data_IF_598109902174
#
_entry.id   IF_598109902174
#
_cell.length_a   1.000
_cell.length_b   1.000
_cell.length_c   1.000
_cell.angle_alpha   90.00
_cell.angle_beta   90.00
_cell.angle_gamma   90.00
#
_symmetry.space_group_name_H-M   'P 1'
#
loop_
_entity.id
_entity.type
_entity.pdbx_description
1 polymer ?
#
# COMPACT_ATOMS: atom_id res chain seq x y z
N UNK A 1 7.48 12.91 17.71
CA UNK A 1 5.76 12.48 16.84
C UNK A 1 5.98 11.14 16.69
N UNK A 2 4.71 10.57 17.31
CA UNK A 2 4.44 9.02 17.88
C UNK A 2 4.52 8.25 16.35
N UNK A 3 4.45 7.08 15.76
CA UNK A 3 5.10 6.27 15.06
C UNK A 3 3.10 5.68 14.87
N UNK A 4 2.36 6.90 14.64
CA UNK A 4 0.97 6.60 14.70
C UNK A 4 -0.38 7.74 14.14
N UNK A 5 1.15 8.90 13.97
CA UNK A 5 0.16 10.20 12.89
C UNK A 5 -0.91 9.51 11.81
N UNK A 6 -2.35 9.37 12.01
CA UNK A 6 -4.05 9.93 11.24
C UNK A 6 -2.97 9.53 9.91
N UNK A 7 -2.80 8.14 9.23
CA UNK A 7 -3.03 7.91 7.83
C UNK A 7 -4.66 7.46 7.74
N UNK A 8 -5.27 8.08 8.30
CA UNK A 8 -7.00 7.47 7.85
C UNK A 8 -7.24 8.03 7.03
N UNK A 9 -6.68 8.96 6.04
CA UNK A 9 -7.09 8.99 4.79
C UNK A 9 -6.00 9.05 3.62
N UNK A 10 -5.44 7.84 4.03
CA UNK A 10 -4.43 6.82 3.25
C UNK A 10 -5.46 5.97 1.94
N UNK A 11 -5.26 6.27 0.78
CA UNK A 11 -5.52 4.95 0.02
C UNK A 11 -4.40 4.10 -0.48
N UNK A 12 -5.13 2.97 -0.18
CA UNK A 12 -4.01 1.24 -0.09
C UNK A 12 -4.66 1.03 -1.17
N UNK A 13 -3.91 0.28 -1.85
CA UNK A 13 -3.64 -0.48 -3.18
C UNK A 13 -2.90 -1.90 -2.69
N UNK A 14 -3.39 -2.79 -3.47
CA UNK A 14 -3.00 -4.25 -3.78
C UNK A 14 -2.52 -4.43 -5.00
N UNK A 15 -1.44 -4.21 -4.94
CA UNK A 15 -0.76 -4.95 -7.00
C UNK A 15 -0.76 -6.64 -6.84
N UNK A 16 -0.79 -7.18 -7.61
CA UNK A 16 -0.49 -8.67 -7.72
C UNK A 16 0.07 -8.92 -9.51
N UNK A 17 1.63 -8.57 -9.28
CA UNK A 17 2.20 -8.26 -10.32
C UNK A 17 2.24 -9.62 -11.56
N UNK A 18 2.10 -10.88 -11.16
CA UNK A 18 1.93 -12.53 -11.57
C UNK A 18 0.50 -12.25 -12.20
N UNK A 19 -0.48 -11.58 -11.59
CA UNK A 19 -2.07 -11.55 -12.20
C UNK A 19 -2.35 -10.28 -13.04
N UNK A 20 -1.23 -9.27 -12.81
CA UNK A 20 -1.50 -7.80 -13.72
C UNK A 20 -3.04 -7.20 -12.84
N UNK A 21 -3.02 -7.56 -11.92
CA UNK A 21 -4.24 -6.91 -11.34
C UNK A 21 -4.28 -5.94 -9.71
N UNK A 22 -4.73 -4.84 -9.63
CA UNK A 22 -4.77 -3.85 -8.51
C UNK A 22 -6.06 -4.27 -7.87
N UNK A 23 -5.79 -4.59 -6.71
CA UNK A 23 -6.87 -4.26 -5.36
C UNK A 23 -6.98 -3.12 -4.71
N UNK A 24 -7.74 -2.02 -4.86
CA UNK A 24 -7.80 -0.55 -3.66
C UNK A 24 -8.85 -0.69 -2.90
N UNK A 25 -8.93 -0.81 -1.50
CA UNK A 25 -9.33 -0.42 -0.54
C UNK A 25 -9.29 1.06 -0.18
N UNK A 26 -10.58 1.76 0.43
CA UNK A 26 -10.42 2.67 1.53
C UNK A 26 -10.56 1.96 2.82
N UNK A 27 -9.78 2.71 3.54
CA UNK A 27 -9.78 2.49 5.36
C UNK A 27 -9.66 1.52 5.42
N UNK A 28 -8.45 1.11 6.93
CA UNK A 28 -8.44 -0.19 7.48
C UNK A 28 -7.53 -1.20 7.41
N UNK A 29 -7.35 -2.47 8.37
CA UNK A 29 -6.84 -2.99 8.04
C UNK A 29 -6.93 -4.16 7.20
N UNK A 30 -6.05 -4.35 6.09
CA UNK A 30 -6.68 -5.11 4.66
C UNK A 30 -6.89 -6.17 4.69
N UNK A 31 -8.50 -6.55 4.29
CA UNK A 31 -9.30 -7.96 4.37
C UNK A 31 -9.33 -8.75 2.61
N UNK A 32 -8.37 -9.46 2.43
CA UNK A 32 -8.10 -9.90 0.85
C UNK A 32 -9.00 -10.84 0.62
N UNK A 33 -10.01 -10.76 1.21
CA UNK A 33 -11.09 -12.33 0.61
C UNK A 33 -10.64 -13.06 -0.95
N UNK A 34 -10.63 -11.72 -2.11
CA UNK A 34 -10.61 -12.33 -3.19
C UNK A 34 -9.34 -12.56 -3.77
N UNK A 35 -8.06 -12.30 -2.87
CA UNK A 35 -7.05 -12.17 -3.67
C UNK A 35 -6.19 -13.77 -3.26
N UNK A 36 -5.30 -14.41 -4.43
CA UNK A 36 -4.57 -15.56 -4.56
C UNK A 36 -3.71 -15.92 -3.14
N UNK A 37 -4.23 -16.49 -2.19
CA UNK A 37 -3.30 -17.03 -1.14
C UNK A 37 -2.31 -17.73 -1.82
N UNK A 38 -0.64 -17.33 -0.81
CA UNK A 38 0.73 -17.45 -1.62
C UNK A 38 1.55 -16.89 -2.35
N UNK A 39 0.60 -15.99 -3.45
CA UNK A 39 1.28 -14.58 -4.56
C UNK A 39 1.82 -13.90 -3.86
N UNK A 40 3.35 -13.72 -4.41
CA UNK A 40 3.59 -12.44 -4.13
C UNK A 40 2.77 -10.96 -4.34
N UNK A 41 3.25 -10.24 -3.61
CA UNK A 41 2.08 -9.01 -3.91
C UNK A 41 2.79 -7.41 -3.39
N UNK A 42 2.35 -6.71 -3.59
CA UNK A 42 3.20 -5.23 -3.07
C UNK A 42 2.02 -4.63 -2.74
N UNK A 43 1.71 -4.28 -1.60
CA UNK A 43 1.19 -3.30 -0.69
C UNK A 43 1.61 -1.75 -1.48
N UNK A 44 0.68 -0.95 -2.15
CA UNK A 44 0.97 0.67 -2.30
C UNK A 44 -0.23 1.48 -1.24
N UNK A 45 0.52 2.31 -0.84
CA UNK A 45 -0.15 2.90 0.08
C UNK A 45 0.13 4.62 -0.21
N UNK A 46 -0.66 5.43 0.01
CA UNK A 46 -0.47 7.00 -0.52
C UNK A 46 -1.32 8.22 0.63
N UNK A 47 -0.65 8.56 1.17
CA UNK A 47 -1.15 9.40 2.08
C UNK A 47 -0.94 10.79 2.27
N UNK A 48 -1.88 11.68 2.51
CA UNK A 48 -1.68 13.07 2.19
C UNK A 48 -1.54 13.72 3.58
N UNK A 49 -1.03 14.24 4.63
CA UNK A 49 -1.17 15.11 5.59
C UNK A 49 0.00 16.34 5.39
N UNK A 50 -1.07 17.24 5.82
CA UNK A 50 -1.20 18.44 5.97
C UNK A 50 -0.08 19.17 4.35
N UNK A 51 -0.91 18.50 3.20
CA UNK A 51 -0.73 19.11 1.98
C UNK A 51 0.37 18.12 1.59
N UNK A 52 1.60 17.61 2.19
CA UNK A 52 2.41 16.52 2.14
C UNK A 52 1.95 15.20 1.43
N UNK A 53 2.68 14.79 0.70
CA UNK A 53 2.61 13.39 0.55
C UNK A 53 3.50 12.32 1.23
N UNK A 54 3.06 10.80 1.67
CA UNK A 54 3.75 9.94 1.99
C UNK A 54 3.39 8.72 1.50
N UNK A 55 4.02 7.81 0.96
CA UNK A 55 4.00 6.87 0.30
C UNK A 55 4.76 5.10 0.74
N UNK A 56 3.73 4.66 0.80
CA UNK A 56 4.54 2.83 1.57
C UNK A 56 4.70 2.30 0.36
N UNK A 57 5.15 1.18 0.22
CA UNK A 57 5.27 0.09 -0.81
C UNK A 57 6.51 -1.09 -0.09
N UNK A 58 5.37 -1.62 0.09
CA UNK A 58 5.62 -3.19 0.93
C UNK A 58 5.14 -4.19 0.65
N UNK A 59 5.96 -5.03 -0.06
CA UNK A 59 6.32 -6.13 -0.34
C UNK A 59 5.57 -7.41 0.78
N UNK A 60 4.60 -8.28 -0.19
CA UNK A 60 3.59 -9.31 1.13
C UNK A 60 3.72 -10.60 -0.17
N UNK A 61 3.47 -11.43 0.99
CA UNK A 61 2.44 -12.89 0.63
C UNK A 61 1.63 -13.11 1.20
N UNK A 62 0.58 -13.02 -0.21
CA UNK A 62 -0.97 -12.90 0.38
C UNK A 62 -1.15 -14.13 1.09
N UNK A 63 -1.35 -13.77 2.68
CA UNK A 63 -2.21 -14.63 3.88
C UNK A 63 -3.14 -14.19 4.07
N UNK A 64 -3.95 -15.31 4.99
CA UNK A 64 -5.40 -15.23 5.41
C UNK A 64 -4.88 -14.14 6.91
N UNK A 65 -5.22 -12.96 7.51
CA UNK A 65 -5.21 -12.73 8.64
C UNK A 65 -4.13 -11.81 8.64
N UNK A 66 -3.85 -11.17 7.26
CA UNK A 66 -2.23 -10.30 7.34
C UNK A 66 -2.24 -8.75 6.92
N UNK A 67 -2.01 -8.09 8.45
CA UNK A 67 -1.70 -7.22 9.34
C UNK A 67 -0.26 -6.47 8.93
N UNK A 68 0.70 -6.15 7.53
CA UNK A 68 1.28 -5.45 7.59
C UNK A 68 2.12 -4.18 8.19
N UNK A 69 3.01 -4.21 8.62
CA UNK A 69 3.36 -2.50 8.75
C UNK A 69 3.94 -2.05 7.48
N UNK A 70 3.00 -0.87 7.38
CA UNK A 70 3.09 0.49 6.68
C UNK A 70 4.27 1.15 6.99
N UNK A 71 5.29 1.16 6.17
CA UNK A 71 6.32 2.18 6.48
C UNK A 71 6.27 3.39 5.14
N UNK A 72 5.81 4.73 5.66
CA UNK A 72 5.46 5.78 4.92
C UNK A 72 7.07 6.81 4.95
N UNK A 73 7.23 6.89 3.63
CA UNK A 73 7.84 8.40 3.27
C UNK A 73 7.75 8.96 2.52
N UNK A 74 8.41 10.15 2.79
CA UNK A 74 7.39 11.30 1.81
C UNK A 74 7.74 11.54 0.81
N UNK A 75 7.35 11.64 -0.35
CA UNK A 75 7.03 11.55 -1.87
C UNK A 75 6.79 12.38 -2.58
N UNK A 76 6.94 12.68 -3.76
CA UNK A 76 6.58 13.51 -5.29
C UNK A 76 5.79 12.60 -5.87
N UNK A 77 4.84 13.46 -6.65
CA UNK A 77 4.35 12.77 -8.27
C UNK A 77 5.35 11.86 -8.63
N UNK A 78 6.26 12.74 -9.20
CA UNK A 78 7.85 11.82 -10.23
C UNK A 78 8.14 10.77 -9.18
N UNK A 79 8.35 10.72 -8.06
CA UNK A 79 8.94 9.35 -7.32
C UNK A 79 7.77 8.48 -6.81
N UNK A 80 6.85 8.42 -6.68
CA UNK A 80 5.54 7.69 -6.69
C UNK A 80 5.42 7.28 -8.45
N UNK A 81 5.14 7.85 -9.22
CA UNK A 81 5.38 6.99 -10.32
C UNK A 81 5.75 6.44 -11.32
N UNK A 82 7.48 6.85 -10.73
CA UNK A 82 8.54 5.73 -10.72
C UNK A 82 8.60 4.79 -10.03
N UNK A 83 7.98 4.82 -8.95
CA UNK A 83 8.17 3.43 -8.06
C UNK A 83 7.22 2.34 -8.39
N UNK A 84 5.81 3.20 -8.72
CA UNK A 84 4.70 2.13 -9.36
C UNK A 84 4.82 1.63 -10.94
N UNK A 85 5.63 2.54 -11.65
CA UNK A 85 6.19 1.51 -12.95
C UNK A 85 6.91 0.39 -12.81
N UNK A 86 8.03 0.58 -11.66
CA UNK A 86 8.82 -0.77 -11.46
C UNK A 86 8.47 -2.12 -10.57
N UNK A 87 7.07 -1.70 -10.58
CA UNK A 87 6.24 -3.04 -9.18
C UNK A 87 6.01 -3.78 -10.71
#
# INVERSE_FOLDING_TARGET
MAPGADYENAHVWVVVPALNTAARRSGGVPHFGNLPIGQAAVIVSLAEVHGYYFASFTNITIANGLAPSLTYQATTLAQFEAAVRAL
#
